data_IF_707833387242
#
_entry.id   IF_707833387242
#
_cell.length_a   1.000
_cell.length_b   1.000
_cell.length_c   1.000
_cell.angle_alpha   90.00
_cell.angle_beta   90.00
_cell.angle_gamma   90.00
#
_symmetry.space_group_name_H-M   'P 1'
#
loop_
_entity.id
_entity.type
_entity.pdbx_description
1 polymer ?
#
# COMPACT_ATOMS: atom_id res chain seq x y z
N UNK A 1 -26.28 -20.73 25.78
CA UNK A 1 -24.08 -21.29 26.14
C UNK A 1 -23.64 -21.59 24.85
N UNK A 2 -24.42 -22.81 24.20
CA UNK A 2 -23.68 -23.67 22.68
C UNK A 2 -23.68 -22.90 21.65
N UNK A 3 -24.57 -22.16 21.15
CA UNK A 3 -24.37 -20.92 20.18
C UNK A 3 -23.11 -19.65 20.55
N UNK A 4 -23.45 -19.08 21.64
CA UNK A 4 -22.48 -18.26 21.87
C UNK A 4 -20.91 -18.30 21.96
N UNK A 5 -20.68 -20.00 22.46
CA UNK A 5 -19.53 -20.62 21.92
C UNK A 5 -19.15 -20.58 20.75
N UNK A 6 -20.22 -20.89 19.59
CA UNK A 6 -19.53 -20.68 18.61
C UNK A 6 -19.22 -20.06 17.07
N UNK A 7 -20.25 -19.04 18.43
CA UNK A 7 -19.85 -17.33 17.18
C UNK A 7 -18.29 -17.22 18.10
N UNK A 8 -18.10 -17.05 18.64
CA UNK A 8 -16.52 -16.81 19.31
C UNK A 8 -15.87 -17.36 18.84
N UNK A 9 -16.10 -18.82 18.53
CA UNK A 9 -14.59 -19.49 18.03
C UNK A 9 -14.87 -19.17 16.34
N UNK A 10 -15.82 -18.94 15.48
CA UNK A 10 -16.11 -18.74 14.45
C UNK A 10 -15.31 -17.69 13.75
N UNK A 11 -15.37 -16.52 15.18
CA UNK A 11 -15.05 -15.00 14.90
C UNK A 11 -13.43 -14.96 15.02
N UNK A 12 -12.63 -15.89 16.30
CA UNK A 12 -11.47 -16.22 16.50
C UNK A 12 -10.86 -16.26 14.90
N UNK A 13 -11.67 -17.81 14.54
CA UNK A 13 -10.94 -18.23 13.48
C UNK A 13 -10.95 -17.57 12.30
N UNK A 14 -12.13 -16.44 12.18
CA UNK A 14 -12.14 -15.50 10.83
C UNK A 14 -10.99 -14.23 10.89
N UNK A 15 -10.74 -13.93 12.64
CA UNK A 15 -9.42 -13.14 12.83
C UNK A 15 -8.03 -13.94 12.53
N UNK A 16 -8.01 -14.92 12.51
CA UNK A 16 -6.68 -15.74 12.48
C UNK A 16 -6.08 -15.70 10.71
N UNK A 17 -7.69 -15.91 10.19
CA UNK A 17 -7.44 -16.12 8.90
C UNK A 17 -6.93 -14.92 8.30
N UNK A 18 -7.85 -13.38 8.52
CA UNK A 18 -7.39 -12.39 8.09
C UNK A 18 -5.82 -12.69 8.57
N UNK A 19 -5.32 -12.38 9.60
CA UNK A 19 -4.04 -11.74 10.10
C UNK A 19 -2.68 -13.12 9.35
N UNK A 20 -3.19 -14.48 8.61
CA UNK A 20 -2.50 -15.16 8.09
C UNK A 20 -2.64 -14.68 6.53
N UNK A 21 -3.21 -14.66 5.67
CA UNK A 21 -3.90 -14.93 4.84
C UNK A 21 -4.03 -13.30 4.01
N UNK A 22 -5.08 -12.26 4.39
CA UNK A 22 -5.29 -10.87 3.89
C UNK A 22 -4.24 -10.19 4.69
N UNK A 23 -3.78 -9.84 5.67
CA UNK A 23 -2.80 -8.77 6.51
C UNK A 23 -1.62 -8.20 5.37
N UNK A 24 -0.97 -9.08 4.55
CA UNK A 24 0.17 -9.09 4.07
C UNK A 24 -0.36 -8.54 2.09
N UNK A 25 -1.63 -9.10 1.60
CA UNK A 25 -1.82 -8.59 0.77
C UNK A 25 -2.35 -7.34 0.55
N UNK A 26 -2.77 -7.14 1.80
CA UNK A 26 -3.84 -5.86 1.85
C UNK A 26 -2.86 -4.99 2.33
N UNK A 27 -1.82 -5.18 2.62
CA UNK A 27 -0.27 -4.17 3.21
C UNK A 27 0.43 -3.27 1.43
N UNK A 28 0.48 -4.63 1.05
CA UNK A 28 0.96 -4.53 -0.19
C UNK A 28 0.16 -3.99 -1.40
N UNK A 29 -0.78 -3.94 -1.21
CA UNK A 29 -1.84 -3.42 -2.05
C UNK A 29 -2.01 -1.77 -1.56
N UNK A 30 -2.34 -1.42 -0.62
CA UNK A 30 -2.43 -0.33 0.34
C UNK A 30 -0.95 0.61 -0.14
N UNK A 31 0.67 0.08 0.46
CA UNK A 31 1.58 0.82 -0.23
C UNK A 31 1.73 1.17 -1.69
N UNK A 32 1.46 0.14 -2.73
CA UNK A 32 1.64 0.36 -4.06
C UNK A 32 0.62 1.58 -4.06
N UNK A 33 -0.46 1.39 -3.85
CA UNK A 33 -1.62 2.57 -4.32
C UNK A 33 -1.19 4.16 -3.59
N UNK A 34 -0.70 4.26 -2.52
CA UNK A 34 0.40 4.91 -1.97
C UNK A 34 1.20 5.71 -2.24
N UNK A 35 2.19 4.78 -2.67
CA UNK A 35 3.14 5.20 -3.35
C UNK A 35 2.91 5.86 -4.88
N UNK A 36 2.07 5.11 -5.83
CA UNK A 36 1.46 5.91 -6.68
C UNK A 36 0.74 7.10 -6.88
N UNK A 37 -0.12 7.58 -5.65
CA UNK A 37 -0.65 8.66 -5.40
C UNK A 37 0.55 9.71 -5.23
N UNK A 38 1.14 9.31 -4.31
CA UNK A 38 2.37 10.63 -3.85
C UNK A 38 3.35 10.96 -5.41
N UNK A 39 3.52 9.67 -6.03
CA UNK A 39 4.16 10.03 -7.89
C UNK A 39 3.35 11.13 -8.18
N UNK A 40 2.02 10.80 -8.36
CA UNK A 40 0.97 11.53 -9.12
C UNK A 40 1.23 13.05 -8.29
N UNK A 41 1.24 13.34 -7.50
CA UNK A 41 1.21 14.27 -6.66
C UNK A 41 2.66 15.47 -6.78
N UNK A 42 3.62 14.59 -6.62
CA UNK A 42 5.03 15.04 -7.15
C UNK A 42 5.28 15.40 -8.39
N UNK A 43 4.31 14.83 -9.70
CA UNK A 43 4.40 14.99 -11.01
C UNK A 43 3.46 16.15 -11.27
N UNK A 44 2.22 16.08 -10.49
CA UNK A 44 1.18 17.72 -10.31
C UNK A 44 2.41 18.77 -9.90
N UNK A 45 2.66 18.70 -8.39
CA UNK A 45 3.04 19.98 -7.91
C UNK A 45 4.50 20.43 -9.25
N UNK A 46 5.52 19.60 -9.52
CA UNK A 46 6.52 19.92 -10.94
C UNK A 46 5.67 20.60 -11.81
N UNK A 47 5.09 20.17 -12.42
CA UNK A 47 3.67 20.75 -13.67
C UNK A 47 3.64 22.28 -13.33
N UNK A 48 2.91 22.62 -12.15
CA UNK A 48 2.32 23.67 -11.55
C UNK A 48 3.49 24.36 -11.17
N UNK A 49 4.60 23.88 -11.02
CA UNK A 49 6.05 24.84 -10.77
C UNK A 49 6.85 25.34 -12.15
N UNK A 50 5.73 25.36 -13.34
CA UNK A 50 6.60 26.03 -14.54
C UNK A 50 7.62 24.52 -14.96
N UNK A 51 7.68 23.51 -14.23
CA UNK A 51 8.41 22.31 -15.09
C UNK A 51 7.43 21.44 -15.93
N UNK A 52 8.00 21.84 -17.70
CA UNK A 52 7.31 21.09 -18.47
C UNK A 52 7.72 19.92 -18.74
N UNK A 53 8.99 19.57 -18.19
CA UNK A 53 9.94 17.89 -18.60
C UNK A 53 8.50 16.71 -18.10
N UNK A 54 8.53 16.47 -19.27
CA UNK A 54 7.58 14.95 -18.57
C UNK A 54 8.99 14.33 -17.77
N UNK A 55 8.70 14.07 -16.63
CA UNK A 55 9.59 13.00 -15.79
C UNK A 55 9.40 11.72 -16.58
N UNK A 56 10.57 12.00 -17.37
CA UNK A 56 10.58 10.39 -17.82
C UNK A 56 11.35 9.50 -16.74
N UNK A 57 10.99 8.07 -16.27
CA UNK A 57 10.81 7.49 -15.42
C UNK A 57 12.25 6.95 -15.46
N UNK A 58 12.90 7.98 -15.14
CA UNK A 58 14.55 7.36 -15.05
C UNK A 58 14.56 6.05 -13.96
N UNK A 59 15.67 5.57 -14.33
CA UNK A 59 16.73 4.62 -12.77
C UNK A 59 16.47 5.27 -11.61
N UNK A 60 16.54 6.43 -11.48
CA UNK A 60 16.40 6.82 -9.94
C UNK A 60 15.34 7.30 -9.33
N UNK A 61 14.03 7.68 -10.44
CA UNK A 61 12.84 7.83 -10.20
C UNK A 61 12.49 6.53 -9.98
N UNK A 62 12.73 5.06 -10.47
CA UNK A 62 12.42 3.71 -10.03
C UNK A 62 13.13 3.47 -8.50
N UNK A 63 14.18 3.75 -8.30
CA UNK A 63 14.84 3.55 -6.75
C UNK A 63 13.88 4.26 -6.50
N UNK A 64 13.61 5.69 -6.29
CA UNK A 64 12.97 5.99 -5.25
C UNK A 64 11.30 5.79 -5.28
N UNK A 65 11.07 5.17 -6.10
CA UNK A 65 9.50 4.82 -6.05
C UNK A 65 9.70 2.74 -5.08
N UNK A 66 10.70 2.61 -5.52
CA UNK A 66 11.00 0.98 -4.37
C UNK A 66 11.23 1.48 -3.49
N UNK A 67 12.23 2.73 -3.14
CA UNK A 67 12.46 3.29 -1.63
C UNK A 67 11.15 3.62 -0.74
N UNK A 68 10.21 4.18 -1.28
CA UNK A 68 8.69 4.63 -0.74
C UNK A 68 8.06 3.32 -0.71
N UNK A 69 8.01 2.30 -1.62
CA UNK A 69 7.60 0.91 -1.54
C UNK A 69 7.93 0.12 -0.10
N UNK A 70 9.26 0.06 0.01
CA UNK A 70 10.01 -0.71 0.88
C UNK A 70 9.70 -0.34 2.53
N UNK A 71 9.97 1.11 1.87
CA UNK A 71 10.12 2.02 3.63
C UNK A 71 8.16 1.47 4.01
N UNK A 72 7.27 1.56 3.09
CA UNK A 72 6.03 1.35 3.49
C UNK A 72 5.27 -0.08 4.26
N UNK A 73 6.34 -1.49 3.79
CA UNK A 73 5.90 -2.60 3.90
C UNK A 73 6.63 -2.68 4.76
N UNK A 74 7.68 -2.28 5.39
CA UNK A 74 8.50 -2.40 6.39
C UNK A 74 7.33 -1.61 7.67
#
# INVERSE_FOLDING_TARGET
MRQFIIVLISFFFGFLIFFFFLKEPIELVYCRRQTEFKLYNFREAIKKNGSTQEIEENDEIKKYIQDIYQTCIK
#
